data_IF_393751238000
#
_entry.id   IF_393751238000
#
_cell.length_a   1.000
_cell.length_b   1.000
_cell.length_c   1.000
_cell.angle_alpha   90.00
_cell.angle_beta   90.00
_cell.angle_gamma   90.00
#
_symmetry.space_group_name_H-M   'P 1'
#
loop_
_entity.id
_entity.type
_entity.pdbx_description
1 polymer ?
#
# COMPACT_ATOMS: atom_id res chain seq x y z
N UNK A 1 -51.14 -10.61 14.65
CA UNK A 1 -51.58 -12.41 14.18
C UNK A 1 -51.88 -13.43 14.83
N UNK A 2 -50.73 -13.62 15.64
CA UNK A 2 -50.08 -14.88 16.22
C UNK A 2 -50.94 -14.94 18.10
N UNK A 3 -51.30 -13.53 18.60
CA UNK A 3 -51.90 -13.15 19.43
C UNK A 3 -53.47 -13.37 19.01
N UNK A 4 -53.74 -12.79 18.10
CA UNK A 4 -55.23 -12.86 17.84
C UNK A 4 -55.91 -14.13 17.49
N UNK A 5 -54.52 -14.76 16.57
CA UNK A 5 -55.17 -16.38 16.70
C UNK A 5 -55.61 -17.29 18.18
N UNK A 6 -54.27 -16.73 19.14
CA UNK A 6 -54.79 -17.47 20.19
C UNK A 6 -55.75 -17.05 21.12
N UNK A 7 -56.36 -15.90 20.82
CA UNK A 7 -57.14 -15.33 21.49
C UNK A 7 -58.03 -16.47 21.08
N UNK A 8 -58.79 -16.76 19.60
CA UNK A 8 -59.74 -17.19 18.86
C UNK A 8 -60.05 -18.40 19.19
N UNK A 9 -58.93 -19.19 19.40
CA UNK A 9 -58.84 -20.46 19.16
C UNK A 9 -58.66 -20.81 21.05
N UNK A 10 -58.73 -19.94 22.07
CA UNK A 10 -58.18 -20.48 23.85
C UNK A 10 -59.17 -19.46 24.40
N UNK A 11 -59.94 -18.96 24.04
CA UNK A 11 -60.56 -17.60 24.95
C UNK A 11 -60.54 -17.64 26.71
N UNK A 12 -60.38 -18.35 26.98
CA UNK A 12 -60.68 -18.70 28.48
C UNK A 12 -59.86 -19.51 29.52
N UNK A 13 -58.19 -19.14 28.92
CA UNK A 13 -57.03 -20.05 29.60
C UNK A 13 -55.93 -18.68 29.18
N UNK A 14 -55.63 -18.16 30.09
CA UNK A 14 -54.07 -17.09 30.08
C UNK A 14 -53.14 -18.11 29.74
N UNK A 15 -52.93 -19.40 30.49
CA UNK A 15 -51.59 -20.21 30.36
C UNK A 15 -51.89 -20.46 28.88
N UNK A 16 -52.39 -21.55 28.52
CA UNK A 16 -52.90 -21.93 26.89
C UNK A 16 -52.53 -20.39 25.62
N UNK A 17 -52.84 -19.64 26.37
CA UNK A 17 -52.66 -18.74 25.43
C UNK A 17 -50.65 -18.11 25.59
N UNK A 18 -50.10 -17.84 26.24
CA UNK A 18 -49.07 -18.31 26.71
C UNK A 18 -48.10 -19.16 26.16
N UNK A 19 -48.85 -20.28 26.44
CA UNK A 19 -47.86 -22.14 25.63
C UNK A 19 -47.88 -21.45 24.01
N UNK A 20 -48.62 -21.12 23.95
CA UNK A 20 -49.37 -20.93 22.02
C UNK A 20 -48.25 -20.05 21.93
N UNK A 21 -48.37 -18.44 22.20
CA UNK A 21 -47.04 -17.82 21.62
C UNK A 21 -45.99 -18.06 21.70
N UNK A 22 -45.20 -19.10 22.94
CA UNK A 22 -43.89 -19.45 23.23
C UNK A 22 -43.61 -20.14 21.85
N UNK A 23 -44.71 -21.33 21.61
CA UNK A 23 -44.54 -21.98 20.22
C UNK A 23 -44.73 -21.42 18.86
N UNK A 24 -45.25 -20.56 18.70
CA UNK A 24 -45.38 -19.61 17.36
C UNK A 24 -44.11 -19.00 17.21
N UNK A 25 -43.81 -18.48 18.27
CA UNK A 25 -42.11 -17.59 18.46
C UNK A 25 -41.21 -18.81 18.32
N UNK A 26 -41.27 -19.75 18.63
CA UNK A 26 -40.11 -20.75 18.16
C UNK A 26 -40.59 -21.08 17.04
N UNK A 27 -41.22 -21.89 16.81
CA UNK A 27 -41.36 -21.94 14.87
C UNK A 27 -41.01 -21.02 14.34
N UNK A 28 -41.74 -20.01 14.65
CA UNK A 28 -41.16 -18.46 13.95
C UNK A 28 -39.53 -17.86 13.56
N UNK A 29 -38.78 -18.80 14.97
CA UNK A 29 -37.24 -18.25 14.88
C UNK A 29 -36.93 -19.55 14.14
N UNK A 30 -37.47 -20.93 13.95
CA UNK A 30 -36.84 -21.65 13.48
C UNK A 30 -36.81 -21.66 12.31
N UNK A 31 -37.96 -22.08 11.57
CA UNK A 31 -38.79 -21.49 10.44
C UNK A 31 -38.11 -20.09 9.22
N UNK A 32 -37.96 -19.16 9.95
CA UNK A 32 -37.79 -17.46 9.38
C UNK A 32 -36.21 -17.38 9.72
N UNK A 33 -35.08 -17.83 10.78
CA UNK A 33 -34.14 -17.56 11.03
C UNK A 33 -33.21 -18.96 11.33
N UNK A 34 -33.17 -19.51 11.65
CA UNK A 34 -31.99 -20.92 11.59
C UNK A 34 -32.37 -21.56 10.33
N UNK A 35 -33.51 -21.79 9.88
CA UNK A 35 -33.80 -22.75 8.42
C UNK A 35 -32.86 -22.51 7.46
N UNK A 36 -33.16 -21.23 7.03
CA UNK A 36 -33.06 -20.34 5.81
C UNK A 36 -31.21 -20.46 5.94
N UNK A 37 -30.83 -19.81 7.19
CA UNK A 37 -28.90 -19.67 7.93
C UNK A 37 -28.50 -20.70 7.09
N UNK A 38 -29.12 -21.90 7.72
CA UNK A 38 -28.79 -23.70 7.71
C UNK A 38 -28.47 -24.10 5.90
N UNK A 39 -29.76 -23.57 5.57
CA UNK A 39 -29.81 -23.87 3.72
C UNK A 39 -28.34 -23.10 2.99
N UNK A 40 -28.27 -21.89 3.27
CA UNK A 40 -27.41 -20.99 2.81
C UNK A 40 -25.83 -21.76 3.10
N UNK A 41 -25.57 -22.09 4.57
CA UNK A 41 -24.33 -22.43 4.65
C UNK A 41 -23.75 -23.33 4.55
N UNK A 42 -24.54 -24.52 3.80
CA UNK A 42 -23.98 -26.37 3.55
C UNK A 42 -23.45 -25.94 1.89
N UNK A 43 -24.06 -25.22 1.41
CA UNK A 43 -23.64 -25.08 -0.11
C UNK A 43 -24.00 -23.80 -0.63
N UNK A 44 -23.09 -22.67 -0.41
CA UNK A 44 -23.43 -21.23 -0.72
C UNK A 44 -23.71 -20.95 -2.20
N UNK A 45 -22.31 -21.67 -3.00
CA UNK A 45 -22.59 -20.94 -4.35
C UNK A 45 -24.21 -21.57 -5.11
N UNK A 46 -23.92 -22.55 -5.53
CA UNK A 46 -25.09 -23.66 -5.70
C UNK A 46 -26.55 -22.70 -5.08
N UNK A 47 -26.79 -22.67 -3.89
CA UNK A 47 -28.17 -22.62 -3.54
C UNK A 47 -28.24 -21.23 -3.53
N UNK A 48 -27.36 -19.64 -3.79
CA UNK A 48 -27.39 -18.51 -4.13
C UNK A 48 -28.10 -18.28 -4.98
N UNK A 49 -26.90 -19.05 -6.18
CA UNK A 49 -27.68 -18.65 -7.95
C UNK A 49 -28.64 -18.99 -8.12
N UNK A 50 -29.64 -20.62 -7.55
CA UNK A 50 -30.86 -20.66 -7.54
C UNK A 50 -32.27 -19.31 -7.27
N UNK A 51 -31.29 -18.86 -5.97
CA UNK A 51 -32.18 -17.57 -5.60
C UNK A 51 -32.18 -16.55 -6.05
N UNK A 52 -30.84 -16.52 -6.82
CA UNK A 52 -30.90 -14.99 -7.80
C UNK A 52 -31.77 -14.40 -8.70
N UNK A 53 -32.44 -15.29 -9.26
CA UNK A 53 -33.73 -14.83 -9.80
C UNK A 53 -34.76 -14.31 -9.56
N UNK A 54 -34.99 -15.26 -8.30
CA UNK A 54 -36.11 -14.66 -7.17
C UNK A 54 -35.97 -13.06 -6.84
N UNK A 55 -34.74 -12.85 -6.29
CA UNK A 55 -33.99 -11.76 -6.06
C UNK A 55 -33.96 -10.74 -6.87
N UNK A 56 -33.92 -11.06 -8.30
CA UNK A 56 -33.65 -10.20 -9.13
C UNK A 56 -34.96 -9.25 -9.50
N UNK A 57 -36.26 -10.05 -9.77
CA UNK A 57 -37.09 -9.58 -9.84
C UNK A 57 -38.31 -8.79 -8.72
N UNK A 58 -37.93 -9.25 -7.35
CA UNK A 58 -38.04 -8.21 -6.24
C UNK A 58 -36.89 -7.07 -6.12
N UNK A 59 -36.00 -7.13 -6.52
CA UNK A 59 -34.81 -5.70 -6.80
C UNK A 59 -35.70 -4.79 -7.64
N UNK A 60 -35.75 -5.29 -9.00
CA UNK A 60 -36.63 -4.57 -9.72
C UNK A 60 -38.00 -4.07 -9.47
N UNK A 61 -38.30 -4.68 -8.43
CA UNK A 61 -39.53 -4.19 -7.61
C UNK A 61 -39.43 -2.89 -7.15
N UNK A 62 -38.32 -3.04 -6.19
CA UNK A 62 -37.53 -2.29 -5.23
C UNK A 62 -37.47 -0.72 -5.97
N UNK A 63 -36.60 -1.32 -7.36
CA UNK A 63 -35.68 -0.11 -8.11
C UNK A 63 -36.59 1.41 -7.87
N UNK A 64 -37.89 1.57 -8.06
CA UNK A 64 -38.54 2.56 -8.20
C UNK A 64 -38.77 3.13 -7.15
N UNK A 65 -39.19 2.28 -5.69
CA UNK A 65 -38.79 2.36 -4.60
C UNK A 65 -38.01 3.40 -3.93
N UNK A 66 -36.65 2.66 -4.44
CA UNK A 66 -35.23 3.28 -3.67
C UNK A 66 -34.64 4.32 -4.47
N UNK A 67 -35.06 4.74 -6.01
CA UNK A 67 -34.90 5.84 -6.79
C UNK A 67 -35.51 6.89 -6.26
N UNK A 68 -36.57 6.63 -5.95
CA UNK A 68 -38.02 7.83 -5.28
C UNK A 68 -37.11 7.92 -3.96
N UNK A 69 -36.90 7.27 -2.95
CA UNK A 69 -36.29 7.83 -1.60
C UNK A 69 -34.85 8.42 -2.31
N UNK A 70 -33.98 7.88 -3.07
CA UNK A 70 -32.77 8.83 -3.32
C UNK A 70 -32.54 10.16 -4.18
N UNK A 71 -33.88 10.28 -4.63
CA UNK A 71 -34.16 11.57 -5.35
C UNK A 71 -34.79 12.63 -4.16
N UNK A 72 -35.49 12.28 -3.22
CA UNK A 72 -36.28 12.83 -2.42
C UNK A 72 -34.71 13.42 -1.16
N UNK A 73 -33.97 12.52 -1.03
CA UNK A 73 -32.77 12.38 -0.01
C UNK A 73 -31.89 13.14 -1.12
N UNK A 74 -31.80 13.15 -2.25
CA UNK A 74 -30.51 14.20 -3.27
C UNK A 74 -31.37 16.30 -2.79
N UNK A 75 -32.44 16.01 -2.80
CA UNK A 75 -33.15 17.07 -2.39
C UNK A 75 -32.76 17.84 -1.02
N UNK A 76 -32.90 16.71 -0.35
CA UNK A 76 -32.82 17.49 1.33
C UNK A 76 -31.14 17.53 1.91
N UNK A 77 -30.84 17.10 0.81
CA UNK A 77 -29.07 16.50 1.38
C UNK A 77 -28.25 17.26 0.13
N UNK A 78 -27.76 18.08 -0.24
CA UNK A 78 -27.00 18.21 -1.10
C UNK A 78 -25.36 17.75 -0.88
N UNK A 79 -25.19 17.52 0.06
CA UNK A 79 -23.79 16.73 0.27
C UNK A 79 -23.41 14.86 -0.58
N UNK A 80 -24.72 14.62 -0.22
CA UNK A 80 -24.70 13.14 -0.40
C UNK A 80 -24.38 12.77 -2.45
N UNK A 81 -23.98 13.73 -3.21
CA UNK A 81 -23.17 13.86 -4.51
C UNK A 81 -22.14 12.81 -4.62
N UNK A 82 -20.81 13.07 -3.68
CA UNK A 82 -20.20 12.25 -3.14
C UNK A 82 -20.53 10.63 -2.01
N UNK A 83 -21.69 10.22 -2.41
CA UNK A 83 -21.45 8.87 -1.59
C UNK A 83 -21.78 7.48 -2.52
N UNK A 84 -22.91 7.95 -3.69
CA UNK A 84 -23.98 6.92 -4.50
C UNK A 84 -22.95 6.17 -5.51
N UNK A 85 -21.88 7.12 -6.14
CA UNK A 85 -21.03 6.22 -6.93
C UNK A 85 -19.53 6.15 -6.42
N UNK A 86 -19.50 5.89 -4.89
CA UNK A 86 -18.31 5.89 -4.80
C UNK A 86 -18.17 3.99 -5.09
N UNK A 87 -17.47 4.06 -5.79
CA UNK A 87 -16.15 2.39 -6.63
C UNK A 87 -16.02 2.77 -4.92
N UNK A 88 -16.16 1.54 -4.04
CA UNK A 88 -15.21 0.92 -2.77
C UNK A 88 -13.57 1.67 -3.54
N UNK A 89 -13.24 2.61 -3.25
CA UNK A 89 -12.07 3.15 -3.16
C UNK A 89 -11.80 2.33 -1.83
N UNK A 90 -11.02 1.42 -1.94
CA UNK A 90 -9.75 0.33 -1.09
C UNK A 90 -9.44 1.89 -0.36
N UNK A 91 -9.65 2.81 0.14
CA UNK A 91 -8.56 3.88 1.05
C UNK A 91 -7.54 2.58 1.60
N UNK A 92 -6.97 3.93 1.77
CA UNK A 92 -5.53 3.95 2.32
C UNK A 92 -6.31 2.63 3.81
N UNK A 93 -6.71 3.97 4.71
CA UNK A 93 -7.37 3.68 5.63
C UNK A 93 -8.34 2.36 5.85
N UNK A 94 -9.05 1.75 4.89
CA UNK A 94 -10.00 0.88 5.11
C UNK A 94 -8.98 -0.19 4.84
N UNK A 95 -7.99 -0.26 3.88
CA UNK A 95 -6.74 -1.29 4.11
C UNK A 95 -6.33 -1.53 5.27
N UNK A 96 -5.92 -0.72 5.79
CA UNK A 96 -5.36 -0.67 7.28
C UNK A 96 -5.99 -1.44 8.51
N UNK A 97 -7.01 -0.58 7.81
CA UNK A 97 -7.82 -1.09 9.04
C UNK A 97 -8.52 -2.61 9.45
N UNK A 98 -8.49 -3.54 7.83
CA UNK A 98 -9.39 -4.63 7.47
C UNK A 98 -7.83 -5.40 7.67
N UNK A 99 -6.72 -4.96 7.14
CA UNK A 99 -5.40 -5.97 8.26
C UNK A 99 -4.96 -5.64 9.04
N UNK A 100 -5.97 -4.67 9.97
CA UNK A 100 -5.14 -4.74 11.36
C UNK A 100 -6.68 -5.27 12.37
N UNK A 101 -7.45 -5.35 11.74
CA UNK A 101 -9.11 -6.36 12.15
C UNK A 101 -8.74 -7.60 12.22
N UNK A 102 -7.96 -7.82 11.07
CA UNK A 102 -7.44 -9.72 10.78
C UNK A 102 -6.90 -10.24 12.06
N UNK A 103 -7.49 -10.41 13.25
CA UNK A 103 -7.34 -10.93 14.78
C UNK A 103 -7.01 -12.45 14.18
N UNK A 104 -6.39 -13.52 15.03
CA UNK A 104 -6.75 -14.99 14.90
C UNK A 104 -7.58 -15.48 14.09
N UNK A 105 -7.30 -16.36 13.36
CA UNK A 105 -8.07 -16.76 12.08
C UNK A 105 -7.97 -16.44 10.89
N UNK A 106 -7.21 -14.99 10.65
CA UNK A 106 -6.75 -14.46 9.24
C UNK A 106 -6.04 -15.61 8.51
N UNK A 107 -6.24 -15.67 7.46
CA UNK A 107 -4.76 -16.45 6.35
C UNK A 107 -3.51 -15.45 6.27
N UNK A 108 -4.14 -14.38 6.54
CA UNK A 108 -2.27 -12.87 7.23
C UNK A 108 -1.57 -13.45 8.07
N UNK A 109 -0.32 -13.58 7.68
CA UNK A 109 0.86 -13.82 8.90
C UNK A 109 0.83 -12.84 9.68
N UNK A 110 1.48 -12.37 10.59
CA UNK A 110 2.16 -11.14 11.44
C UNK A 110 2.96 -10.75 10.45
N UNK A 111 4.16 -11.56 9.51
CA UNK A 111 5.08 -10.64 8.28
C UNK A 111 4.05 -10.18 7.78
N UNK A 112 3.55 -10.83 6.75
CA UNK A 112 2.47 -10.34 5.53
C UNK A 112 1.88 -9.02 6.05
N UNK A 113 1.34 -8.73 7.06
CA UNK A 113 0.15 -7.77 8.15
C UNK A 113 1.26 -6.48 8.10
N UNK A 114 2.57 -6.74 8.41
CA UNK A 114 3.59 -5.50 8.38
C UNK A 114 4.22 -5.34 7.01
N UNK A 115 4.78 -6.29 6.57
CA UNK A 115 4.77 -6.12 5.03
C UNK A 115 3.60 -4.96 4.25
N UNK A 116 2.35 -4.87 4.25
CA UNK A 116 1.16 -4.60 3.56
C UNK A 116 1.27 -2.82 4.59
N UNK A 117 1.51 -2.74 5.87
CA UNK A 117 1.98 -1.95 6.42
C UNK A 117 2.78 -0.68 6.08
N UNK A 118 3.75 -1.36 5.87
CA UNK A 118 5.04 -0.57 5.32
C UNK A 118 4.87 -0.04 3.87
N UNK A 119 4.52 -0.89 2.90
CA UNK A 119 3.94 -0.55 1.42
C UNK A 119 3.43 0.30 1.46
N UNK A 120 2.28 0.15 2.06
CA UNK A 120 1.39 1.78 2.61
C UNK A 120 2.09 2.38 3.29
N UNK A 121 2.66 2.71 3.99
CA UNK A 121 3.76 3.66 4.25
C UNK A 121 4.49 4.47 4.08
N UNK A 122 5.31 3.45 2.62
CA UNK A 122 5.82 4.11 1.70
C UNK A 122 5.62 4.81 0.78
N UNK A 123 4.51 4.68 0.44
CA UNK A 123 3.50 5.49 -0.35
C UNK A 123 3.64 6.90 0.11
N UNK A 124 3.72 7.46 1.58
CA UNK A 124 3.80 8.72 1.97
C UNK A 124 4.65 9.19 1.84
N UNK A 125 6.31 8.58 1.82
CA UNK A 125 7.29 8.79 2.45
C UNK A 125 7.56 9.88 0.90
N UNK A 126 8.77 10.61 1.24
CA UNK A 126 9.28 11.49 0.29
C UNK A 126 10.39 10.97 -0.11
N UNK A 127 11.62 11.36 -1.21
CA UNK A 127 12.51 11.15 -1.49
C UNK A 127 13.73 11.29 -0.42
N UNK A 128 13.30 12.53 -0.19
CA UNK A 128 13.93 13.54 0.96
C UNK A 128 13.75 12.32 2.44
N UNK A 129 13.19 11.57 2.69
CA UNK A 129 13.22 10.88 4.09
C UNK A 129 13.48 9.38 3.83
N UNK A 130 13.32 9.25 2.45
CA UNK A 130 14.20 7.52 2.40
C UNK A 130 15.68 7.59 2.02
N UNK A 131 16.56 8.85 1.60
CA UNK A 131 17.90 9.11 0.81
C UNK A 131 18.72 9.03 2.55
N UNK A 132 20.03 8.58 1.75
CA UNK A 132 21.14 8.48 2.65
C UNK A 132 21.48 9.97 2.30
N UNK A 133 21.45 10.85 3.72
CA UNK A 133 22.11 11.91 3.61
C UNK A 133 23.68 12.29 2.95
N UNK A 134 24.02 13.29 2.16
CA UNK A 134 25.12 13.68 1.46
C UNK A 134 26.44 13.82 2.52
N UNK A 135 25.97 13.81 3.98
CA UNK A 135 27.28 14.17 4.96
C UNK A 135 27.72 12.58 5.02
N UNK A 136 26.69 11.79 5.09
CA UNK A 136 27.32 9.87 5.14
C UNK A 136 27.43 9.61 3.98
N UNK A 137 27.72 10.11 2.80
CA UNK A 137 28.31 9.73 1.72
C UNK A 137 29.40 10.13 1.17
N UNK A 138 30.11 8.77 0.95
CA UNK A 138 31.56 8.79 -0.01
C UNK A 138 31.71 10.06 -1.28
N UNK A 139 32.29 10.33 -1.31
CA UNK A 139 31.88 11.43 -2.74
C UNK A 139 33.49 11.39 -3.12
N UNK A 140 33.68 11.31 -4.31
CA UNK A 140 35.21 12.15 -4.54
C UNK A 140 35.06 13.32 -5.69
N UNK A 141 36.09 14.27 -6.15
CA UNK A 141 36.17 15.18 -7.04
C UNK A 141 36.50 14.91 -8.62
N UNK A 142 36.08 15.20 -9.64
CA UNK A 142 36.01 15.07 -10.59
C UNK A 142 37.94 14.99 -11.19
N UNK A 143 38.61 16.09 -10.44
CA UNK A 143 40.05 15.79 -10.82
C UNK A 143 40.93 15.12 -10.61
N UNK A 144 40.61 14.11 -9.59
CA UNK A 144 41.15 13.36 -8.61
C UNK A 144 41.98 11.97 -9.81
N UNK A 145 43.01 11.38 -9.49
CA UNK A 145 43.43 9.64 -10.19
C UNK A 145 42.33 8.58 -9.70
N UNK A 146 42.16 7.97 -10.35
CA UNK A 146 41.38 6.60 -10.01
C UNK A 146 41.92 5.86 -8.90
N UNK A 147 43.35 6.03 -8.55
CA UNK A 147 43.90 5.59 -7.66
C UNK A 147 43.11 5.85 -6.30
N UNK A 148 43.00 7.12 -6.24
CA UNK A 148 42.62 7.68 -5.19
C UNK A 148 40.80 7.16 -4.99
N UNK A 149 40.01 7.28 -5.90
CA UNK A 149 39.00 6.73 -6.20
C UNK A 149 38.48 5.35 -5.66
N UNK A 150 39.75 4.47 -5.80
CA UNK A 150 39.64 3.02 -5.80
C UNK A 150 39.88 2.94 -4.06
N UNK A 151 40.62 3.58 -3.61
CA UNK A 151 41.39 3.65 -1.98
C UNK A 151 40.03 4.29 -1.14
N UNK A 152 39.24 5.05 -1.85
CA UNK A 152 38.04 5.33 -1.14
C UNK A 152 36.89 4.55 -1.36
N UNK A 153 36.77 3.54 -2.06
CA UNK A 153 36.11 2.08 -2.24
C UNK A 153 36.36 1.33 -1.28
N UNK A 154 37.74 1.33 -1.36
CA UNK A 154 38.25 0.18 -0.21
C UNK A 154 38.23 0.72 1.62
N UNK A 155 37.94 1.78 1.57
CA UNK A 155 37.99 2.46 3.23
C UNK A 155 35.94 2.17 3.31
N UNK A 156 35.66 3.08 2.44
CA UNK A 156 34.08 2.70 2.71
C UNK A 156 33.06 1.92 2.60
N UNK A 157 33.64 0.65 1.72
CA UNK A 157 33.11 -0.79 1.48
C UNK A 157 32.22 -0.28 0.24
N UNK A 158 31.83 0.78 -0.47
CA UNK A 158 31.04 1.58 -1.31
C UNK A 158 31.25 1.46 -2.90
N UNK A 159 30.45 0.61 -3.73
CA UNK A 159 31.32 0.53 -5.25
C UNK A 159 30.53 1.55 -6.28
N UNK A 160 29.83 2.61 -5.85
CA UNK A 160 29.56 3.50 -6.51
C UNK A 160 29.83 4.98 -5.44
N UNK A 161 30.66 5.99 -5.96
CA UNK A 161 31.07 7.04 -5.23
C UNK A 161 30.23 7.95 -6.73
N UNK A 162 29.27 9.54 -5.86
CA UNK A 162 29.35 10.42 -6.55
C UNK A 162 30.38 11.06 -6.90
N UNK A 163 30.59 11.83 -8.09
CA UNK A 163 31.76 12.26 -8.49
C UNK A 163 31.27 14.11 -8.54
N UNK A 164 31.60 14.92 -7.47
CA UNK A 164 31.80 16.41 -7.35
C UNK A 164 32.82 17.27 -8.47
N UNK A 165 32.47 18.01 -9.38
CA UNK A 165 32.95 19.28 -9.81
C UNK A 165 34.14 19.78 -9.04
N UNK A 166 35.25 20.06 -9.23
CA UNK A 166 36.71 20.51 -8.49
C UNK A 166 36.39 21.53 -7.48
N UNK A 167 35.21 22.47 -7.35
CA UNK A 167 34.85 23.13 -6.80
C UNK A 167 33.87 22.41 -5.05
N UNK A 168 33.44 21.16 -5.66
CA UNK A 168 32.55 20.62 -4.88
C UNK A 168 31.38 20.86 -4.95
N UNK A 169 31.01 22.18 -5.30
CA UNK A 169 29.64 22.47 -5.59
C UNK A 169 28.61 21.52 -6.10
N UNK A 170 28.79 20.76 -7.05
CA UNK A 170 27.88 20.10 -8.28
C UNK A 170 28.03 19.11 -8.67
N UNK A 171 27.42 17.86 -8.01
CA UNK A 171 27.52 16.58 -8.38
C UNK A 171 27.37 16.49 -10.15
N UNK A 172 28.31 16.34 -10.63
CA UNK A 172 28.34 16.20 -11.98
C UNK A 172 28.70 14.62 -12.96
N UNK A 173 28.89 13.47 -11.99
CA UNK A 173 28.51 11.86 -12.25
C UNK A 173 28.95 11.44 -11.07
N UNK A 174 28.50 10.36 -11.30
CA UNK A 174 28.57 8.85 -10.24
C UNK A 174 29.20 7.91 -11.25
N UNK A 175 30.67 7.55 -10.33
CA UNK A 175 31.89 6.55 -10.85
C UNK A 175 31.54 5.18 -10.09
N UNK A 176 31.19 3.72 -11.11
CA UNK A 176 30.98 3.12 -10.74
C UNK A 176 32.34 2.39 -11.09
N UNK A 177 32.84 1.98 -9.63
CA UNK A 177 34.47 1.50 -9.39
C UNK A 177 34.42 -0.29 -10.19
N UNK A 178 33.60 -1.20 -9.96
CA UNK A 178 33.64 -2.45 -10.24
C UNK A 178 33.72 -2.19 -11.86
N UNK A 179 32.94 -1.62 -12.52
CA UNK A 179 32.63 -1.74 -14.25
C UNK A 179 34.08 -0.99 -14.55
N UNK A 180 34.81 0.01 -13.83
CA UNK A 180 36.57 0.39 -13.84
C UNK A 180 37.19 -0.37 -14.10
N UNK A 181 36.80 -1.39 -13.12
CA UNK A 181 38.26 -2.54 -12.53
C UNK A 181 37.88 -3.80 -13.53
N UNK A 182 36.56 -3.63 -14.50
CA UNK A 182 36.90 -4.61 -15.34
C UNK A 182 37.25 -4.24 -16.89
N UNK A 183 37.52 -2.51 -16.91
CA UNK A 183 38.00 -2.01 -18.25
C UNK A 183 39.10 -1.92 -17.78
N UNK A 184 39.84 -1.87 -17.00
CA UNK A 184 41.39 -1.79 -16.76
C UNK A 184 41.38 -0.65 -16.83
N UNK A 185 41.50 0.28 -16.56
CA UNK A 185 42.03 2.01 -17.05
C UNK A 185 43.27 1.96 -15.70
N UNK A 186 44.61 2.54 -16.29
CA UNK A 186 45.45 2.92 -15.88
C UNK A 186 45.42 4.23 -14.49
N UNK A 187 45.29 3.67 -13.57
CA UNK A 187 44.48 4.14 -12.79
C UNK A 187 45.75 5.31 -12.26
N UNK A 188 46.30 5.77 -12.05
CA UNK A 188 47.29 6.93 -12.23
C UNK A 188 46.89 8.47 -13.42
N UNK A 189 46.96 7.61 -14.36
CA UNK A 189 46.84 8.36 -15.52
C UNK A 189 45.51 8.73 -15.82
N UNK A 190 44.87 8.25 -15.55
CA UNK A 190 43.26 8.33 -15.71
C UNK A 190 42.26 9.19 -14.56
N UNK A 191 41.82 10.32 -14.55
CA UNK A 191 41.08 11.08 -13.89
C UNK A 191 39.35 10.84 -13.62
N UNK A 192 38.72 10.83 -12.27
CA UNK A 192 37.71 10.59 -11.75
C UNK A 192 36.33 10.97 -12.80
N UNK A 193 36.78 12.41 -13.89
CA UNK A 193 35.77 12.54 -14.92
C UNK A 193 35.95 11.93 -16.01
N UNK A 194 36.75 11.03 -16.75
CA UNK A 194 36.80 9.98 -17.75
C UNK A 194 36.27 8.73 -17.17
N UNK A 195 36.18 8.23 -16.27
CA UNK A 195 35.31 7.25 -15.86
C UNK A 195 33.91 7.02 -15.39
N UNK A 196 33.48 8.53 -15.08
CA UNK A 196 32.00 8.64 -14.35
C UNK A 196 31.10 8.47 -15.67
N UNK A 197 29.67 8.48 -14.77
CA UNK A 197 28.54 7.93 -15.98
C UNK A 197 27.77 9.41 -15.84
N UNK A 198 26.86 9.75 -16.68
CA UNK A 198 26.10 10.78 -16.41
C UNK A 198 25.20 10.35 -14.94
N UNK A 199 24.88 11.75 -14.07
CA UNK A 199 23.85 11.44 -13.02
C UNK A 199 22.78 11.57 -13.15
N UNK A 200 21.63 11.16 -12.29
CA UNK A 200 20.15 10.90 -12.28
C UNK A 200 19.86 11.48 -11.39
N UNK A 201 18.88 12.25 -11.52
CA UNK A 201 18.61 13.07 -10.30
C UNK A 201 17.35 12.80 -9.86
N UNK A 202 16.62 13.22 -9.06
CA UNK A 202 15.18 12.61 -7.96
C UNK A 202 14.89 14.15 -7.26
N UNK A 203 14.02 14.64 -7.43
CA UNK A 203 13.70 15.84 -6.35
C UNK A 203 13.30 15.37 -4.89
N UNK A 204 13.46 16.50 -3.77
CA UNK A 204 13.24 15.69 -2.82
C UNK A 204 11.87 15.61 -2.55
N UNK A 205 10.82 16.26 -2.57
CA UNK A 205 9.34 16.10 -2.69
C UNK A 205 9.05 14.83 -3.40
N UNK A 206 9.69 14.41 -4.50
CA UNK A 206 9.13 13.38 -5.35
C UNK A 206 8.52 11.76 -4.03
N UNK A 207 7.81 10.85 -4.69
CA UNK A 207 7.37 10.29 -3.85
C UNK A 207 8.09 8.92 -3.43
N UNK A 208 8.66 8.27 -2.41
CA UNK A 208 9.56 7.26 -2.68
C UNK A 208 8.80 5.50 -3.26
N UNK A 209 7.84 5.82 -3.08
CA UNK A 209 7.15 4.53 -4.18
C UNK A 209 7.47 4.42 -5.67
N UNK A 210 7.62 5.95 -6.14
CA UNK A 210 8.08 6.11 -7.38
C UNK A 210 9.40 6.43 -8.16
N UNK A 211 10.32 6.29 -7.07
CA UNK A 211 11.72 6.12 -7.22
C UNK A 211 12.77 5.29 -7.84
N UNK A 212 11.71 3.57 -7.26
CA UNK A 212 12.49 2.91 -7.74
C UNK A 212 11.82 2.03 -8.81
N UNK A 213 10.76 2.31 -9.12
CA UNK A 213 10.33 2.84 -10.78
C UNK A 213 11.23 3.20 -11.91
N UNK A 214 11.62 4.56 -11.54
CA UNK A 214 12.12 5.04 -11.95
C UNK A 214 13.84 4.35 -12.60
N UNK A 215 14.64 4.65 -11.22
CA UNK A 215 15.69 3.91 -11.15
C UNK A 215 15.40 2.79 -12.51
N UNK A 216 14.59 1.52 -11.76
CA UNK A 216 14.94 0.83 -13.01
C UNK A 216 14.40 0.84 -14.88
N UNK A 217 13.80 1.89 -14.94
CA UNK A 217 13.38 2.41 -16.16
C UNK A 217 14.96 2.97 -17.06
N UNK A 218 15.86 3.87 -16.31
CA UNK A 218 16.74 4.21 -16.69
C UNK A 218 17.89 3.62 -16.38
N UNK A 219 17.86 2.18 -15.87
CA UNK A 219 18.94 1.44 -15.20
C UNK A 219 20.08 2.10 -14.29
N UNK A 220 19.60 3.21 -13.55
CA UNK A 220 20.65 3.63 -12.62
C UNK A 220 20.35 2.95 -11.31
N UNK A 221 21.08 2.73 -10.74
CA UNK A 221 21.28 1.80 -9.20
C UNK A 221 21.37 2.45 -8.20
N UNK A 222 21.97 3.83 -8.50
CA UNK A 222 22.05 5.11 -7.62
C UNK A 222 21.48 6.20 -8.30
N UNK A 223 20.62 7.21 -7.47
CA UNK A 223 20.34 8.38 -7.90
C UNK A 223 20.35 9.48 -6.78
N UNK A 224 20.41 10.37 -7.40
CA UNK A 224 20.82 12.15 -6.37
C UNK A 224 19.74 12.37 -5.98
N UNK A 225 19.37 12.97 -4.77
CA UNK A 225 18.26 13.77 -4.25
C UNK A 225 18.67 15.04 -4.09
N UNK A 226 17.81 16.26 -5.56
CA UNK A 226 18.13 17.28 -5.01
C UNK A 226 16.68 18.17 -4.29
N UNK A 227 17.32 19.33 -3.84
CA UNK A 227 16.02 20.25 -3.74
C UNK A 227 15.31 20.66 -4.81
N UNK A 228 15.66 20.95 -5.75
CA UNK A 228 14.71 21.66 -6.84
C UNK A 228 15.36 20.83 -8.51
N UNK A 229 14.79 21.39 -9.26
CA UNK A 229 15.65 21.31 -10.76
C UNK A 229 16.92 21.66 -10.84
N UNK A 230 17.16 22.73 -10.12
CA UNK A 230 18.67 23.42 -10.01
C UNK A 230 19.24 23.51 -8.71
N UNK A 231 18.93 22.96 -7.76
CA UNK A 231 19.23 23.03 -6.36
C UNK A 231 20.65 21.77 -5.85
N UNK A 232 20.68 22.35 -4.56
CA UNK A 232 21.89 21.18 -4.04
C UNK A 232 21.60 19.90 -4.22
N UNK A 233 22.86 19.04 -4.00
CA UNK A 233 22.38 17.85 -3.92
C UNK A 233 22.53 17.39 -2.65
N UNK A 234 21.20 17.04 -1.84
CA UNK A 234 21.17 16.52 -0.51
C UNK A 234 21.37 15.19 0.22
N UNK A 235 21.05 14.28 -0.90
CA UNK A 235 21.94 12.74 -0.57
C UNK A 235 21.83 11.92 -1.79
N UNK A 236 21.63 10.83 -1.80
CA UNK A 236 21.49 9.49 -2.69
C UNK A 236 20.51 8.96 -2.29
N UNK A 237 19.92 7.73 -3.37
CA UNK A 237 18.66 6.78 -2.90
C UNK A 237 19.85 5.91 -3.41
N UNK A 238 20.03 4.21 -3.03
CA UNK A 238 20.14 3.09 -3.56
C UNK A 238 19.29 2.46 -3.86
N UNK A 239 18.63 1.03 -4.07
CA UNK A 239 18.07 0.11 -4.30
C UNK A 239 17.34 -0.23 -2.92
N UNK A 240 18.75 -0.32 -1.79
CA UNK A 240 18.96 -0.90 -0.57
C UNK A 240 18.07 0.08 -0.16
N UNK A 241 18.43 1.62 0.40
CA UNK A 241 17.57 2.63 0.78
C UNK A 241 16.09 1.89 0.33
N UNK A 242 15.58 1.78 -0.48
CA UNK A 242 13.61 1.33 -0.99
C UNK A 242 13.77 -0.16 -0.30
N UNK A 243 14.42 -0.91 -0.38
CA UNK A 243 14.15 -2.13 0.09
C UNK A 243 14.37 -1.66 1.34
N UNK A 244 15.02 -0.97 1.91
CA UNK A 244 15.19 -0.92 3.62
C UNK A 244 13.41 -0.48 4.22
N UNK A 245 13.40 0.76 3.68
CA UNK A 245 12.12 1.24 3.55
C UNK A 245 11.35 0.10 3.33
N UNK A 246 10.90 -0.71 3.14
CA UNK A 246 9.81 -1.62 2.37
C UNK A 246 9.97 -2.81 3.96
N UNK A 247 11.39 -3.72 3.66
CA UNK A 247 11.63 -4.65 4.79
C UNK A 247 11.70 -4.36 5.79
N UNK A 248 12.55 -2.76 6.38
CA UNK A 248 12.88 -2.26 7.31
C UNK A 248 14.19 -3.32 8.24
N UNK A 249 14.45 -2.82 9.05
CA UNK A 249 15.85 -3.45 9.27
C UNK A 249 16.13 -4.96 9.27
N UNK A 250 15.77 -5.69 8.23
CA UNK A 250 17.07 -6.50 8.37
C UNK A 250 18.68 -6.45 8.46
N UNK A 251 19.46 -5.04 8.42
CA UNK A 251 20.53 -5.08 8.40
C UNK A 251 21.42 -4.93 9.73
N UNK A 252 20.26 -4.46 11.09
CA UNK A 252 20.89 -4.23 11.97
C UNK A 252 21.97 -5.30 12.67
N UNK A 253 21.99 -6.51 11.45
CA UNK A 253 22.61 -7.73 12.37
C UNK A 253 23.91 -7.71 11.60
N UNK A 254 24.17 -7.44 10.84
CA UNK A 254 25.78 -6.90 10.06
C UNK A 254 26.79 -5.97 10.98
N UNK A 255 26.75 -5.19 11.62
CA UNK A 255 27.46 -4.17 12.27
C UNK A 255 27.95 -4.95 13.81
#
# INVERSE_FOLDING_TARGET
LSASLAQSCFPRSSGLQAAWSVVMAFLMLWFCEYLPKLFFTTRPLRRTLLVTRAFHVVDCMLVPLTTAILFVTRWLVPDTRKGAGQRFLMTREYIQNVVSDAKDGSRITAFERLMINRVLTLQAQTAAQIMTPLSRVTTVRADVPLRTCFQAVRDSGHARLPVFSENGERCVGVLNVVELLVRDPDPDATLARDGMEAPFFVNADERADDVLPLMRKHRHPMVLVREREAGTVLGIITEENVLFALTGSLQKARA
#
